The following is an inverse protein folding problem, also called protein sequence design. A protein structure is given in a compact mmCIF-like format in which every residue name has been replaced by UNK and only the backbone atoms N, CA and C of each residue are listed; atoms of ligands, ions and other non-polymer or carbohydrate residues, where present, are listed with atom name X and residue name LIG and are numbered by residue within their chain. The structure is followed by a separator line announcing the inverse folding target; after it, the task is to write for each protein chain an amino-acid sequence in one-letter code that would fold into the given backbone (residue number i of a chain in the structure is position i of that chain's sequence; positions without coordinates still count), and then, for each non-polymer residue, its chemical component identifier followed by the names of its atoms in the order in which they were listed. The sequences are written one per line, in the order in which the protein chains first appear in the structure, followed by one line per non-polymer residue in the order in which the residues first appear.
data_IF_005142706734
#
_entry.id   IF_005142706734
#
_cell.length_a   1.000
_cell.length_b   1.000
_cell.length_c   1.000
_cell.angle_alpha   90.00
_cell.angle_beta   90.00
_cell.angle_gamma   90.00
#
_symmetry.space_group_name_H-M   'P 1'
#
loop_
_entity.id
_entity.type
_entity.pdbx_description
1 polymer ?
#
# COMPACT_ATOMS: atom_id res chain seq x y z
N UNK A 1 3.38 -7.41 -16.91
CA UNK A 1 4.55 -8.19 -16.27
C UNK A 1 5.51 -7.71 -16.58
N UNK A 2 6.09 -6.94 -18.48
CA UNK A 2 7.15 -5.98 -18.65
C UNK A 2 7.63 -5.41 -18.04
N UNK A 3 7.10 -4.49 -17.67
CA UNK A 3 7.37 -3.10 -16.85
C UNK A 3 8.15 -3.52 -15.40
N UNK A 4 7.69 -4.73 -14.69
CA UNK A 4 8.22 -5.14 -13.74
C UNK A 4 9.47 -5.86 -13.85
N UNK A 5 9.88 -6.62 -15.13
CA UNK A 5 11.08 -7.54 -15.51
C UNK A 5 11.89 -6.61 -16.49
N UNK A 6 11.41 -5.11 -16.86
CA UNK A 6 12.61 -4.31 -17.10
C UNK A 6 12.91 -3.40 -15.67
N UNK A 7 12.99 -3.28 -15.23
CA UNK A 7 13.06 -3.09 -13.75
C UNK A 7 11.98 -1.58 -13.99
N UNK A 8 11.47 -0.99 -14.09
CA UNK A 8 10.73 0.39 -14.59
C UNK A 8 9.96 0.11 -13.50
N UNK A 9 9.82 -0.23 -12.14
CA UNK A 9 8.98 -0.33 -10.95
C UNK A 9 10.50 0.12 -10.01
N UNK A 10 11.78 -0.05 -10.12
CA UNK A 10 12.80 0.44 -9.29
C UNK A 10 13.52 1.15 -9.18
N UNK A 11 14.00 1.39 -10.47
CA UNK A 11 14.24 2.99 -11.42
C UNK A 11 14.51 3.57 -12.32
N UNK A 12 14.11 5.00 -12.19
CA UNK A 12 13.61 5.74 -13.19
C UNK A 12 14.61 5.55 -14.62
N UNK A 13 16.05 5.14 -13.91
CA UNK A 13 17.10 4.98 -15.64
C UNK A 13 16.90 4.05 -16.21
N UNK A 14 15.99 3.23 -15.44
CA UNK A 14 15.51 1.81 -16.29
C UNK A 14 14.12 2.13 -17.52
N UNK A 15 13.51 3.24 -17.68
CA UNK A 15 12.47 3.53 -18.89
C UNK A 15 13.17 3.71 -19.89
N UNK A 16 13.46 2.80 -20.21
CA UNK A 16 13.60 2.97 -22.52
C UNK A 16 12.10 3.35 -23.19
N UNK A 17 12.16 4.92 -23.24
CA UNK A 17 10.83 5.02 -24.34
C UNK A 17 11.26 5.11 -25.80
N UNK A 18 10.43 4.02 -26.85
CA UNK A 18 10.90 4.13 -27.95
C UNK A 18 9.97 5.13 -28.97
N UNK A 19 10.77 5.98 -29.57
CA UNK A 19 10.34 7.63 -29.74
C UNK A 19 9.32 6.99 -31.23
N UNK A 20 9.11 6.04 -31.68
CA UNK A 20 8.23 5.68 -32.54
C UNK A 20 6.72 5.45 -32.15
N UNK A 21 6.39 5.11 -30.70
CA UNK A 21 5.61 5.02 -29.72
C UNK A 21 5.23 6.45 -29.37
N UNK A 22 5.85 7.26 -29.44
CA UNK A 22 5.58 8.73 -29.12
C UNK A 22 4.23 9.64 -29.69
N UNK A 23 3.08 9.89 -28.17
CA UNK A 23 1.99 10.43 -28.63
C UNK A 23 2.04 11.72 -28.46
N UNK A 24 0.85 12.85 -28.64
CA UNK A 24 1.15 14.22 -27.78
C UNK A 24 -0.31 14.04 -27.73
N UNK A 25 -1.08 14.57 -26.12
CA UNK A 25 -2.59 14.79 -25.67
C UNK A 25 -2.53 15.97 -26.74
N UNK A 26 -4.18 15.93 -26.61
CA UNK A 26 -4.71 16.61 -27.48
C UNK A 26 -4.83 18.34 -26.97
N UNK A 27 -4.89 18.39 -25.01
CA UNK A 27 -5.12 19.53 -24.93
C UNK A 27 -4.15 20.84 -23.99
N UNK A 28 -2.87 19.69 -23.72
CA UNK A 28 -1.98 19.79 -23.32
C UNK A 28 -0.52 19.47 -23.67
N UNK A 29 -0.68 19.12 -25.22
CA UNK A 29 0.33 18.90 -25.73
C UNK A 29 1.73 17.99 -24.91
N UNK A 30 1.11 16.90 -23.80
CA UNK A 30 2.38 16.38 -22.81
C UNK A 30 2.31 14.91 -23.86
N UNK A 31 3.75 14.95 -23.83
CA UNK A 31 4.58 13.77 -24.38
C UNK A 31 4.00 12.44 -23.60
N UNK A 32 3.15 11.28 -24.08
CA UNK A 32 2.88 10.10 -23.99
C UNK A 32 3.89 8.88 -24.64
N UNK A 33 3.45 7.72 -24.22
CA UNK A 33 4.07 6.66 -25.40
C UNK A 33 3.31 5.83 -25.04
N UNK A 34 2.60 5.17 -26.33
CA UNK A 34 2.00 3.92 -27.03
C UNK A 34 2.80 2.46 -26.38
N UNK A 35 2.09 1.39 -25.95
CA UNK A 35 2.26 0.30 -25.70
C UNK A 35 2.93 -0.41 -24.42
N UNK A 36 3.58 0.90 -23.68
CA UNK A 36 4.21 0.23 -22.41
C UNK A 36 3.50 0.48 -21.04
N UNK A 37 1.96 0.94 -21.14
CA UNK A 37 1.20 1.03 -19.86
C UNK A 37 1.72 2.68 -19.61
N UNK A 38 0.62 3.59 -18.55
CA UNK A 38 0.77 4.70 -18.06
C UNK A 38 1.73 4.81 -17.18
N UNK A 39 3.08 5.58 -17.40
CA UNK A 39 4.11 5.86 -16.99
C UNK A 39 3.62 6.92 -16.04
N UNK A 40 4.34 7.14 -14.54
CA UNK A 40 3.84 8.06 -13.96
C UNK A 40 5.01 9.40 -14.21
N UNK A 41 3.99 10.65 -13.71
CA UNK A 41 5.18 11.66 -13.93
C UNK A 41 6.41 11.67 -12.61
N UNK A 42 6.13 11.47 -11.22
CA UNK A 42 6.58 11.28 -10.38
C UNK A 42 7.25 9.81 -9.81
N UNK A 43 8.04 9.35 -9.81
CA UNK A 43 9.21 8.01 -9.74
C UNK A 43 8.79 7.75 -8.18
N UNK A 44 8.21 6.71 -7.45
CA UNK A 44 8.20 6.41 -6.00
C UNK A 44 9.02 4.95 -6.50
N UNK A 45 9.87 4.70 -6.07
CA UNK A 45 10.64 3.30 -5.85
C UNK A 45 9.78 2.53 -5.49
N UNK A 46 9.22 1.18 -5.68
CA UNK A 46 8.46 -0.27 -5.02
C UNK A 46 9.39 -0.73 -4.31
N UNK A 47 9.32 -0.57 -3.02
CA UNK A 47 10.62 -1.51 -1.68
C UNK A 47 10.20 -3.23 -2.30
N UNK A 48 11.57 -3.76 -2.96
CA UNK A 48 10.95 -5.21 -2.98
C UNK A 48 11.79 -5.95 -2.25
N UNK A 49 12.24 -5.70 -0.88
CA UNK A 49 12.66 -6.00 0.29
C UNK A 49 12.33 -7.68 0.10
N UNK A 50 13.08 -8.84 0.32
CA UNK A 50 13.39 -10.00 -0.25
C UNK A 50 12.73 -10.37 1.66
N UNK A 51 12.83 -9.31 2.36
CA UNK A 51 12.54 -9.53 4.02
C UNK A 51 10.74 -9.22 3.93
N UNK A 52 10.11 -8.99 2.97
CA UNK A 52 8.82 -9.05 2.69
C UNK A 52 7.98 -10.38 2.08
N UNK A 53 8.93 -11.91 2.15
CA UNK A 53 8.30 -12.63 1.35
C UNK A 53 7.75 -13.57 2.46
N UNK A 54 7.91 -13.62 3.72
CA UNK A 54 6.84 -14.68 4.78
C UNK A 54 5.88 -14.11 4.64
N UNK A 55 5.66 -12.69 5.20
CA UNK A 55 4.37 -12.09 5.20
C UNK A 55 3.75 -11.86 4.14
N UNK A 56 4.18 -11.39 2.47
CA UNK A 56 3.24 -11.90 1.58
C UNK A 56 2.67 -13.56 0.99
N UNK A 57 3.67 -14.28 1.84
CA UNK A 57 3.02 -15.91 2.16
C UNK A 57 1.81 -15.84 3.08
N UNK A 58 1.77 -15.33 4.09
CA UNK A 58 1.00 -15.51 5.32
C UNK A 58 -0.43 -15.05 4.68
N UNK A 59 -0.16 -13.65 4.36
CA UNK A 59 -1.26 -12.69 3.54
C UNK A 59 -2.07 -13.79 2.31
N UNK A 60 -1.16 -14.57 1.64
CA UNK A 60 -1.59 -14.86 0.18
C UNK A 60 -2.42 -15.98 0.47
N UNK A 61 -1.86 -16.57 1.67
CA UNK A 61 -2.78 -18.04 2.07
C UNK A 61 -3.64 -17.87 2.82
N UNK A 62 -4.29 -15.76 3.30
CA UNK A 62 -5.23 -15.84 3.94
C UNK A 62 -4.95 -15.98 5.67
N UNK A 63 -3.73 -16.17 5.97
CA UNK A 63 -3.58 -16.28 7.53
C UNK A 63 -3.93 -15.26 8.38
N UNK A 64 -3.54 -14.23 8.31
CA UNK A 64 -3.67 -12.45 8.54
C UNK A 64 -5.31 -12.10 8.96
N UNK A 65 -5.90 -12.30 7.44
CA UNK A 65 -7.29 -12.11 7.29
C UNK A 65 -8.22 -13.19 8.28
N UNK A 66 -7.74 -14.84 8.12
CA UNK A 66 -8.96 -15.58 8.91
C UNK A 66 -8.15 -15.12 10.32
N UNK A 67 -7.50 -15.00 10.79
CA UNK A 67 -6.79 -14.43 12.10
C UNK A 67 -7.98 -13.30 13.00
N UNK A 68 -8.15 -12.32 11.48
CA UNK A 68 -8.96 -11.00 12.44
C UNK A 68 -10.47 -11.41 12.23
N UNK A 69 -10.93 -12.46 11.03
CA UNK A 69 -12.16 -12.64 11.19
C UNK A 69 -12.22 -13.59 12.92
N UNK A 70 -11.36 -14.16 12.72
CA UNK A 70 -11.81 -15.13 14.07
C UNK A 70 -11.68 -13.91 15.79
N UNK A 71 -10.48 -13.37 15.76
CA UNK A 71 -10.46 -12.60 17.08
C UNK A 71 -11.54 -11.39 17.02
N UNK A 72 -12.28 -10.89 16.06
CA UNK A 72 -13.30 -9.94 15.69
C UNK A 72 -14.26 -10.71 16.36
N UNK A 73 -15.04 -12.05 15.65
CA UNK A 73 -15.76 -12.97 16.35
C UNK A 73 -15.97 -13.45 17.58
N UNK A 74 -15.08 -13.36 18.22
CA UNK A 74 -14.69 -13.62 19.88
C UNK A 74 -14.75 -12.28 20.52
N UNK A 75 -14.21 -11.41 20.08
CA UNK A 75 -14.17 -9.72 20.86
C UNK A 75 -15.37 -8.69 20.53
N UNK A 76 -16.17 -9.04 19.47
CA UNK A 76 -16.99 -8.06 18.71
C UNK A 76 -17.66 -7.28 19.80
N UNK A 77 -18.09 -7.54 21.01
CA UNK A 77 -19.03 -6.87 22.28
C UNK A 77 -17.95 -5.98 22.80
N UNK A 78 -17.14 -6.14 22.97
CA UNK A 78 -15.75 -5.76 23.84
C UNK A 78 -15.40 -4.56 23.05
N UNK A 79 -15.17 -4.92 21.69
CA UNK A 79 -14.43 -3.64 20.99
C UNK A 79 -15.29 -2.39 20.53
N UNK A 80 -16.55 -2.99 20.54
CA UNK A 80 -17.70 -2.49 19.93
C UNK A 80 -18.34 -1.32 21.34
N UNK A 81 -17.97 -1.75 22.63
CA UNK A 81 -18.00 -1.20 23.66
C UNK A 81 -17.32 -0.30 23.93
N UNK A 82 -15.83 -0.53 23.65
CA UNK A 82 -14.31 0.11 23.99
C UNK A 82 -13.66 1.08 22.96
N UNK A 83 -14.58 0.87 21.85
CA UNK A 83 -14.04 1.67 20.38
C UNK A 83 -15.33 2.05 19.94
N UNK A 84 -16.72 3.10 20.55
CA UNK A 84 -17.83 3.48 19.81
C UNK A 84 -17.50 4.32 18.64
N UNK A 85 -16.25 4.90 18.51
CA UNK A 85 -16.32 5.93 17.51
C UNK A 85 -14.57 5.56 16.97
N UNK A 86 -14.27 5.85 15.75
CA UNK A 86 -12.98 5.40 15.04
C UNK A 86 -11.79 6.22 15.42
N UNK A 87 -12.12 7.06 15.73
CA UNK A 87 -10.96 8.04 16.20
C UNK A 87 -10.47 7.37 18.03
N UNK A 88 -11.06 7.00 18.29
CA UNK A 88 -10.63 6.50 20.24
C UNK A 88 -9.98 5.47 19.16
N UNK A 89 -10.83 4.13 18.61
CA UNK A 89 -9.94 3.12 18.16
C UNK A 89 -9.07 3.36 17.36
N UNK A 90 -8.74 4.19 16.20
CA UNK A 90 -7.11 4.87 15.43
C UNK A 90 -6.14 4.94 16.63
N UNK A 91 -6.37 5.80 17.65
CA UNK A 91 -5.47 6.80 18.94
C UNK A 91 -4.91 5.88 19.84
N UNK A 92 -5.83 5.13 20.02
CA UNK A 92 -5.54 3.79 21.76
C UNK A 92 -5.79 2.46 21.05
N UNK A 93 -6.42 1.94 19.99
CA UNK A 93 -6.16 0.51 19.60
C UNK A 93 -4.46 -0.13 19.12
N UNK A 94 -3.82 -1.14 20.04
CA UNK A 94 -2.62 -1.36 19.40
C UNK A 94 -2.79 -3.22 19.40
N UNK A 95 -2.27 -3.36 18.34
CA UNK A 95 -1.82 -4.42 17.92
C UNK A 95 -0.84 -5.07 18.71
N UNK A 96 -1.06 -6.31 19.77
CA UNK A 96 -0.44 -6.73 20.79
C UNK A 96 0.39 -8.13 20.41
N UNK A 97 1.67 -8.38 20.58
CA UNK A 97 2.70 -9.41 20.01
C UNK A 97 1.98 -10.56 20.05
N UNK A 98 1.47 -11.00 21.11
CA UNK A 98 0.82 -12.06 20.96
C UNK A 98 -0.77 -12.51 20.05
N UNK A 99 -0.97 -11.10 19.19
CA UNK A 99 -1.84 -11.52 18.25
C UNK A 99 -0.84 -12.06 17.35
N UNK A 100 0.10 -10.80 16.84
CA UNK A 100 1.20 -11.47 15.77
C UNK A 100 1.70 -13.34 16.07
N UNK A 101 1.95 -13.44 17.31
CA UNK A 101 2.47 -15.28 17.90
C UNK A 101 1.21 -16.16 17.56
N UNK A 102 -0.26 -15.71 17.08
CA UNK A 102 -1.13 -16.19 17.05
C UNK A 102 -1.21 -16.65 15.50
N UNK A 103 -0.67 -15.06 14.76
CA UNK A 103 -1.17 -15.41 12.91
C UNK A 103 0.79 -16.20 12.62
N UNK A 104 1.18 -16.23 13.26
CA UNK A 104 2.81 -16.66 12.81
C UNK A 104 2.09 -18.43 13.07
N UNK A 105 1.84 -18.81 14.61
CA UNK A 105 1.63 -20.14 14.79
C UNK A 105 0.07 -20.81 13.64
N UNK A 106 -0.71 -20.20 13.25
CA UNK A 106 -1.95 -19.99 12.10
C UNK A 106 -1.24 -20.18 10.65
N UNK A 107 -0.11 -20.01 10.24
CA UNK A 107 0.40 -19.85 9.23
C UNK A 107 1.36 -21.43 9.33
N UNK A 108 2.11 -21.27 10.45
CA UNK A 108 3.03 -22.95 10.73
C UNK A 108 2.19 -23.81 10.33
N UNK A 109 1.03 -23.93 11.12
CA UNK A 109 -0.13 -25.01 11.38
C UNK A 109 -0.48 -25.10 9.66
N UNK A 110 -0.47 -24.44 8.58
CA UNK A 110 -0.67 -24.32 7.53
C UNK A 110 0.78 -24.82 6.49
N UNK A 111 1.73 -25.15 6.98
CA UNK A 111 2.49 -25.22 6.95
C UNK A 111 3.60 -24.05 5.95
N UNK A 112 3.51 -22.87 6.48
CA UNK A 112 4.11 -21.87 6.37
C UNK A 112 5.40 -21.89 7.35
N UNK A 113 6.63 -21.93 6.34
CA UNK A 113 7.61 -21.99 7.35
C UNK A 113 7.96 -20.82 8.21
N UNK A 114 8.03 -20.49 9.27
CA UNK A 114 8.57 -18.83 9.87
C UNK A 114 9.89 -18.44 9.64
N UNK A 115 10.12 -17.58 8.97
CA UNK A 115 11.21 -16.66 8.92
C UNK A 115 11.09 -15.75 9.69
N UNK A 116 12.28 -15.53 10.75
CA UNK A 116 12.39 -14.50 11.60
C UNK A 116 12.43 -13.21 11.27
N UNK A 117 13.80 -13.24 10.21
CA UNK A 117 14.41 -11.72 9.74
C UNK A 117 13.10 -10.77 8.67
N UNK A 118 12.37 -11.53 8.36
CA UNK A 118 11.29 -11.19 7.17
C UNK A 118 9.99 -10.96 8.21
N UNK A 119 9.86 -11.48 9.38
CA UNK A 119 8.95 -10.92 10.54
C UNK A 119 9.27 -10.24 11.47
N UNK A 120 10.48 -9.66 11.55
CA UNK A 120 10.89 -8.72 12.23
C UNK A 120 11.00 -7.64 11.34
N UNK A 121 11.55 -7.83 10.19
CA UNK A 121 11.21 -6.70 8.72
C UNK A 121 9.74 -5.88 8.64
N UNK A 122 8.94 -7.16 9.02
CA UNK A 122 7.44 -6.73 7.96
C UNK A 122 6.61 -6.64 9.49
N UNK A 123 7.15 -6.95 10.56
CA UNK A 123 6.21 -6.73 11.94
C UNK A 123 5.17 -5.64 12.10
N UNK A 124 5.76 -4.16 11.80
CA UNK A 124 5.11 -3.08 11.93
C UNK A 124 3.78 -3.57 10.67
N UNK A 125 4.59 -3.53 9.43
CA UNK A 125 3.41 -3.76 8.61
C UNK A 125 2.39 -4.96 8.80
N UNK A 126 2.64 -5.93 9.54
CA UNK A 126 1.88 -6.85 9.78
C UNK A 126 0.44 -6.24 10.89
N UNK A 127 1.01 -5.34 11.74
CA UNK A 127 0.35 -4.87 12.92
C UNK A 127 -0.55 -3.83 12.33
N UNK A 128 0.16 -2.96 11.36
CA UNK A 128 -0.87 -2.11 10.60
C UNK A 128 -2.00 -3.05 9.89
N UNK A 129 -1.65 -3.48 9.02
CA UNK A 129 -2.95 -4.67 8.39
C UNK A 129 -3.91 -5.60 9.62
N UNK A 130 -3.38 -5.72 10.56
CA UNK A 130 -4.84 -6.17 11.54
C UNK A 130 -5.32 -5.31 12.03
N UNK A 131 -4.50 -3.99 12.42
CA UNK A 131 -5.54 -3.13 12.75
C UNK A 131 -6.31 -2.07 11.76
N UNK A 132 -5.77 -2.17 10.43
CA UNK A 132 -7.23 -1.92 9.46
C UNK A 132 -7.72 -2.93 9.11
N UNK A 133 -7.81 -3.83 9.05
CA UNK A 133 -8.80 -5.17 8.78
C UNK A 133 -9.82 -5.15 9.75
N UNK A 134 -9.37 -4.82 11.66
CA UNK A 134 -10.26 -4.86 12.42
C UNK A 134 -11.13 -3.38 11.98
N UNK A 135 -10.37 -2.78 12.14
CA UNK A 135 -10.89 -0.88 11.94
C UNK A 135 -12.33 -1.34 10.86
N UNK A 136 -12.03 -2.12 9.40
CA UNK A 136 -12.71 -2.43 8.59
C UNK A 136 -13.82 -3.08 8.89
N UNK A 137 -13.99 -3.79 10.03
CA UNK A 137 -15.23 -4.55 10.26
C UNK A 137 -15.95 -3.61 11.24
N UNK A 138 -15.46 -3.00 12.23
CA UNK A 138 -15.99 -2.31 13.37
C UNK A 138 -16.76 -0.95 12.63
N UNK A 139 -16.13 -0.49 11.69
CA UNK A 139 -16.60 0.82 10.77
C UNK A 139 -16.74 0.60 9.76
N UNK A 140 -15.84 1.13 8.72
CA UNK A 140 -16.16 0.65 7.10
C UNK A 140 -14.55 0.77 6.71
N UNK A 141 -14.70 0.71 5.65
CA UNK A 141 -13.50 0.18 4.31
C UNK A 141 -13.08 1.74 4.25
N UNK A 142 -13.35 3.00 4.68
CA UNK A 142 -12.71 4.41 4.54
C UNK A 142 -11.93 4.31 5.57
N UNK A 143 -12.21 4.15 7.07
CA UNK A 143 -11.32 3.88 8.16
C UNK A 143 -9.76 2.55 8.32
N UNK A 144 -9.97 1.38 7.05
CA UNK A 144 -9.12 0.75 6.81
C UNK A 144 -7.94 1.49 5.90
N UNK A 145 -8.87 2.66 4.73
CA UNK A 145 -8.10 2.96 4.37
C UNK A 145 -7.22 4.26 4.47
N UNK A 146 -7.29 5.13 5.98
CA UNK A 146 -7.03 6.33 6.60
C UNK A 146 -5.98 5.45 7.57
N UNK A 147 -5.74 4.14 7.83
CA UNK A 147 -4.65 3.33 8.70
C UNK A 147 -3.66 2.58 7.35
N UNK A 148 -4.14 2.16 6.26
CA UNK A 148 -2.94 1.61 5.87
C UNK A 148 -2.26 2.46 4.63
N UNK A 149 -2.65 3.91 4.59
CA UNK A 149 -2.20 5.02 3.42
C UNK A 149 -1.76 6.34 4.49
N UNK A 150 -1.47 6.08 5.58
CA UNK A 150 -1.01 7.06 6.57
C UNK A 150 0.26 7.62 6.65
N UNK A 151 1.26 6.54 6.07
CA UNK A 151 2.79 5.95 6.12
C UNK A 151 2.92 6.10 4.66
N UNK A 152 2.39 5.56 3.76
CA UNK A 152 2.44 5.31 2.02
C UNK A 152 3.48 6.08 1.61
N UNK A 153 4.46 6.04 1.24
CA UNK A 153 5.22 7.26 0.38
C UNK A 153 4.39 7.77 -0.50
N UNK A 154 3.82 6.90 -1.45
CA UNK A 154 3.47 7.19 -2.73
C UNK A 154 2.45 8.52 -2.29
N UNK A 155 1.38 7.94 -1.13
CA UNK A 155 0.26 9.01 -1.33
C UNK A 155 1.13 10.46 -0.56
N UNK A 156 1.98 10.33 0.50
CA UNK A 156 2.60 11.41 0.81
C UNK A 156 3.29 12.07 -0.43
N UNK A 157 3.93 11.41 -0.95
CA UNK A 157 4.56 12.45 -2.01
C UNK A 157 3.31 12.82 -3.39
N UNK A 158 1.76 12.19 -3.57
CA UNK A 158 0.80 12.93 -3.90
C UNK A 158 0.68 13.85 -3.56
N UNK A 159 0.37 13.87 -2.04
CA UNK A 159 -0.12 15.30 -0.96
C UNK A 159 0.82 16.48 -1.44
N UNK A 160 2.12 16.46 -0.95
CA UNK A 160 3.14 17.08 -1.17
C UNK A 160 2.91 18.15 -2.69
N UNK A 161 2.60 17.36 -3.94
CA UNK A 161 2.87 17.67 -4.75
C UNK A 161 1.40 18.60 -4.99
N UNK A 162 -0.11 17.44 -4.87
CA UNK A 162 -0.89 18.56 -5.09
C UNK A 162 -0.89 19.90 -4.32
N UNK A 163 -0.11 19.79 -2.88
CA UNK A 163 -0.60 21.05 -1.91
C UNK A 163 0.26 22.36 -2.46
N UNK A 164 1.44 21.64 -3.29
CA UNK A 164 2.65 22.35 -3.90
C UNK A 164 1.97 23.23 -5.51
N UNK A 165 0.70 23.70 -5.43
CA UNK A 165 0.31 24.23 -7.01
C UNK A 165 1.24 24.53 -8.07
N UNK A 166 2.61 25.12 -7.58
CA UNK A 166 3.75 25.20 -8.80
C UNK A 166 3.92 23.94 -8.80
N UNK A 167 4.41 22.96 -8.27
CA UNK A 167 5.02 21.54 -8.97
C UNK A 167 3.68 20.81 -9.86
N UNK A 168 2.61 21.16 -9.00
CA UNK A 168 1.43 20.39 -9.63
C UNK A 168 1.41 20.44 -11.04
N UNK A 169 1.50 22.24 -11.20
CA UNK A 169 1.42 22.78 -12.53
C UNK A 169 2.55 22.44 -13.33
N UNK A 170 3.83 22.63 -12.84
CA UNK A 170 4.65 21.57 -13.90
C UNK A 170 4.59 20.58 -14.23
N UNK A 171 4.06 19.62 -13.74
CA UNK A 171 3.43 18.05 -14.35
C UNK A 171 2.61 18.13 -15.04
N UNK A 172 1.63 19.28 -15.12
CA UNK A 172 0.00 19.46 -15.97
C UNK A 172 0.65 19.22 -17.11
N UNK A 173 1.70 20.23 -17.49
CA UNK A 173 1.81 20.95 -19.05
C UNK A 173 1.23 21.98 -19.29
N UNK A 174 1.92 23.04 -19.81
CA UNK A 174 1.11 24.40 -19.47
C UNK A 174 0.72 24.18 -21.27
N UNK A 175 -0.69 25.39 -21.32
CA UNK A 175 -1.07 25.89 -22.37
C UNK A 175 -0.41 25.97 -23.46
N UNK A 176 -0.49 25.45 -24.57
CA UNK A 176 -0.11 25.99 -25.76
C UNK A 176 -0.89 26.36 -26.78
N UNK A 177 -1.05 27.56 -26.00
CA UNK A 177 -2.49 28.51 -26.54
C UNK A 177 -1.56 28.62 -28.22
N UNK A 178 -1.98 28.02 -29.15
CA UNK A 178 -1.49 28.84 -30.75
C UNK A 178 -2.94 29.58 -30.60
N UNK A 179 -2.25 30.41 -31.64
CA UNK A 179 -3.15 31.34 -31.81
C UNK A 179 -3.65 31.48 -33.23
#
# INVERSE_FOLDING_TARGET
IERFNNGEMYSADSVVFDDSLKYKTLFNGRTVYGGGGIMPDIFVAMDTSKYYQYYNRLRRNNIVYTYVLNYIDKNRENLIKKYSEFNKFNRTFEVAEDMIAEVVRDGEKKGIEKDEKSLDFTRLQMKKEIKALIARDLFSRHEFFEIVNNDDETILKALEVIENQGEYNAHLAQRVITK
#
